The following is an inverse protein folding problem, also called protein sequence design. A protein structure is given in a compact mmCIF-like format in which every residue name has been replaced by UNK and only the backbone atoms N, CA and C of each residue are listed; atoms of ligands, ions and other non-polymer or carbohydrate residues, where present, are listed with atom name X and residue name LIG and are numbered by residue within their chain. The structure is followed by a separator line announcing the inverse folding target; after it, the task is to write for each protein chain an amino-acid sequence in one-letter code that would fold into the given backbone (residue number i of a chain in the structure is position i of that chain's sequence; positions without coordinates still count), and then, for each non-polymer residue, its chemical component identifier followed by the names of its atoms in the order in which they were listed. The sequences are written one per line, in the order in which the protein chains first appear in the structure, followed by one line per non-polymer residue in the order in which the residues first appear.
data_IF_711986792719
#
_entry.id   IF_711986792719
#
_cell.length_a   1.000
_cell.length_b   1.000
_cell.length_c   1.000
_cell.angle_alpha   90.00
_cell.angle_beta   90.00
_cell.angle_gamma   90.00
#
_symmetry.space_group_name_H-M   'P 1'
#
loop_
_entity.id
_entity.type
_entity.pdbx_description
1 polymer ?
#
# COMPACT_ATOMS: atom_id res chain seq x y z
N UNK A 1 35.67 1.24 -2.33
CA UNK A 1 37.02 1.58 -1.22
C UNK A 1 36.37 1.44 -0.21
N UNK A 2 36.52 0.34 0.98
CA UNK A 2 36.18 -0.34 2.01
C UNK A 2 35.89 0.52 3.04
N UNK A 3 34.61 0.88 3.00
CA UNK A 3 34.29 1.77 4.56
C UNK A 3 35.34 1.29 5.66
N UNK A 4 36.15 2.24 6.39
CA UNK A 4 37.09 1.56 7.55
C UNK A 4 36.39 0.93 8.67
N UNK A 5 37.28 0.23 8.82
CA UNK A 5 36.47 -0.88 9.83
C UNK A 5 35.73 0.62 11.13
N UNK A 6 35.77 1.48 11.58
CA UNK A 6 35.00 2.08 12.52
C UNK A 6 34.13 2.63 11.96
N UNK A 7 33.74 2.70 10.73
CA UNK A 7 32.55 3.34 9.73
C UNK A 7 31.32 2.32 10.05
N UNK A 8 32.09 1.44 9.82
CA UNK A 8 31.47 -0.63 9.42
C UNK A 8 30.92 -1.15 11.14
N UNK A 9 31.41 -0.43 12.38
CA UNK A 9 31.18 -1.01 13.65
C UNK A 9 30.04 0.22 13.93
N UNK A 10 30.33 1.51 13.35
CA UNK A 10 29.20 2.59 14.02
C UNK A 10 27.96 2.43 12.96
N UNK A 11 28.04 1.72 12.06
CA UNK A 11 26.80 0.96 10.85
C UNK A 11 26.22 0.43 11.69
N UNK A 12 27.06 -0.55 12.08
CA UNK A 12 26.04 -1.78 12.66
C UNK A 12 25.78 -1.93 13.70
N UNK A 13 26.14 -0.61 14.47
CA UNK A 13 24.94 -0.27 15.89
C UNK A 13 23.78 0.44 15.45
N UNK A 14 23.84 1.14 14.51
CA UNK A 14 22.98 1.82 14.52
C UNK A 14 21.48 0.83 13.16
N UNK A 15 22.17 0.26 12.93
CA UNK A 15 21.05 -1.16 12.06
C UNK A 15 20.72 -1.76 13.08
N UNK A 16 21.09 -2.36 14.15
CA UNK A 16 20.58 -3.24 15.16
C UNK A 16 19.91 -2.83 16.12
N UNK A 17 20.26 -1.42 16.23
CA UNK A 17 19.24 -0.72 17.26
C UNK A 17 18.94 0.55 16.61
N UNK A 18 18.00 0.62 15.31
CA UNK A 18 17.63 1.18 14.85
C UNK A 18 16.84 3.21 15.50
N UNK A 19 16.20 2.11 16.59
CA UNK A 19 15.26 3.51 17.55
C UNK A 19 16.24 4.16 18.66
N UNK A 20 17.46 3.64 18.62
CA UNK A 20 18.55 4.62 19.01
C UNK A 20 19.98 5.11 18.41
N UNK A 21 19.58 5.02 16.91
CA UNK A 21 20.43 5.36 15.90
C UNK A 21 19.85 6.89 15.99
N UNK A 22 20.85 8.09 16.05
CA UNK A 22 20.79 9.44 15.68
C UNK A 22 20.20 9.92 14.09
N UNK A 23 20.28 8.70 13.19
CA UNK A 23 20.24 8.90 11.71
C UNK A 23 18.69 8.36 12.02
N UNK A 24 18.15 7.68 12.20
CA UNK A 24 17.08 7.26 12.45
C UNK A 24 15.79 8.42 13.08
N UNK A 25 16.68 8.43 14.25
CA UNK A 25 15.50 9.45 15.24
C UNK A 25 15.37 10.58 14.36
N UNK A 26 16.42 11.07 13.99
CA UNK A 26 15.69 12.43 13.17
C UNK A 26 14.86 12.45 11.66
N UNK A 27 13.98 11.25 11.88
CA UNK A 27 13.37 10.99 10.46
C UNK A 27 12.07 10.14 11.47
N UNK A 28 11.03 10.62 12.28
CA UNK A 28 9.93 9.68 12.95
C UNK A 28 8.80 9.39 11.97
N UNK A 29 8.66 9.85 10.97
CA UNK A 29 8.02 9.23 9.66
C UNK A 29 8.58 8.36 8.95
N UNK A 30 9.38 8.05 8.89
CA UNK A 30 9.96 6.59 8.37
C UNK A 30 10.07 5.52 9.82
N UNK A 31 10.17 5.50 10.97
CA UNK A 31 10.49 5.46 12.44
C UNK A 31 9.09 4.26 12.95
N UNK A 32 7.53 5.20 11.90
CA UNK A 32 6.27 4.51 12.09
C UNK A 32 6.33 2.88 11.13
N UNK A 33 7.01 3.17 10.26
CA UNK A 33 6.74 2.09 9.15
C UNK A 33 8.22 1.08 9.65
N UNK A 34 7.85 0.38 10.03
CA UNK A 34 7.95 -1.12 10.55
C UNK A 34 9.14 -1.60 9.23
N UNK A 35 8.47 -2.44 8.18
CA UNK A 35 8.90 -3.00 7.29
C UNK A 35 9.70 -1.86 6.37
N UNK A 36 9.22 -0.98 6.22
CA UNK A 36 10.17 -0.09 5.46
C UNK A 36 11.90 0.30 6.65
N UNK A 37 11.93 0.18 7.50
CA UNK A 37 13.52 0.17 8.66
C UNK A 37 13.76 -1.04 9.01
N UNK A 38 13.45 -2.43 8.77
CA UNK A 38 13.69 -3.67 8.32
C UNK A 38 14.31 -3.65 6.28
N UNK A 39 13.75 -2.96 5.56
CA UNK A 39 13.98 -3.08 4.26
C UNK A 39 15.23 -2.73 4.37
N UNK A 40 15.24 -1.79 4.80
CA UNK A 40 16.86 -0.48 5.05
C UNK A 40 18.14 -1.04 5.99
N UNK A 41 17.72 -1.58 7.35
CA UNK A 41 18.63 -2.19 7.66
C UNK A 41 19.07 -3.74 7.39
N UNK A 42 17.98 -4.18 6.90
CA UNK A 42 18.90 -5.73 6.43
C UNK A 42 19.26 -5.68 4.82
N UNK A 43 18.92 -4.66 3.93
CA UNK A 43 19.74 -3.97 2.60
C UNK A 43 21.05 -3.73 3.22
N UNK A 44 21.16 -3.03 4.37
CA UNK A 44 22.78 -2.57 4.89
C UNK A 44 23.45 -3.45 5.08
N UNK A 45 22.40 -4.47 5.90
CA UNK A 45 23.46 -5.54 6.69
C UNK A 45 24.24 -6.62 5.28
N UNK A 46 23.23 -6.72 4.70
CA UNK A 46 23.75 -7.44 3.29
C UNK A 46 25.38 -6.73 3.00
N UNK A 47 24.99 -5.54 2.64
CA UNK A 47 26.17 -4.68 2.04
C UNK A 47 27.58 -4.55 3.09
N UNK A 48 27.31 -4.96 4.25
CA UNK A 48 28.33 -5.07 5.01
C UNK A 48 28.89 -6.43 4.93
N UNK A 49 27.88 -7.45 5.37
CA UNK A 49 28.31 -9.43 5.05
C UNK A 49 29.31 -9.35 3.66
N UNK A 50 28.79 -8.60 2.85
CA UNK A 50 29.61 -8.81 1.32
C UNK A 50 30.55 -8.44 1.11
N UNK A 51 30.75 -7.59 1.98
CA UNK A 51 32.25 -6.84 2.06
C UNK A 51 32.42 -5.80 0.78
N UNK A 52 31.73 -5.55 0.05
CA UNK A 52 31.51 -4.76 -1.01
C UNK A 52 31.56 -5.42 -2.30
N UNK A 53 31.08 -6.54 -2.02
CA UNK A 53 31.20 -7.85 -3.14
C UNK A 53 29.91 -7.61 -3.73
N UNK A 54 28.96 -7.02 -3.77
CA UNK A 54 27.56 -7.15 -3.90
C UNK A 54 27.27 -7.03 -5.64
N UNK A 55 26.56 -7.71 -5.98
CA UNK A 55 26.00 -7.23 -6.99
C UNK A 55 24.58 -6.64 -7.66
N UNK A 56 24.99 -5.29 -7.65
CA UNK A 56 23.41 -4.22 -8.14
C UNK A 56 22.53 -5.22 -8.24
N UNK A 57 22.21 -5.31 -9.40
CA UNK A 57 21.09 -6.70 -9.66
C UNK A 57 20.03 -7.32 -8.84
N UNK A 58 21.27 -8.23 -8.17
CA UNK A 58 20.91 -9.28 -6.94
C UNK A 58 19.97 -8.29 -5.90
N UNK A 59 20.51 -7.01 -5.49
CA UNK A 59 20.02 -6.81 -4.38
C UNK A 59 18.50 -5.98 -4.84
N UNK A 60 18.88 -5.45 -6.23
CA UNK A 60 17.29 -4.70 -6.84
C UNK A 60 16.35 -5.76 -6.62
N UNK A 61 16.70 -6.93 -7.39
CA UNK A 61 15.47 -8.39 -7.30
C UNK A 61 15.41 -8.58 -5.58
N UNK A 62 16.26 -8.61 -4.99
CA UNK A 62 15.66 -8.94 -3.24
C UNK A 62 14.67 -7.76 -3.40
N UNK A 63 15.29 -6.53 -3.29
CA UNK A 63 14.30 -5.04 -2.75
C UNK A 63 13.12 -5.54 -3.77
N UNK A 64 13.04 -5.45 -4.64
CA UNK A 64 11.85 -5.72 -5.54
C UNK A 64 10.94 -6.90 -5.15
N UNK A 65 11.50 -8.30 -4.51
CA UNK A 65 10.51 -9.05 -4.21
C UNK A 65 10.03 -8.48 -2.56
N UNK A 66 10.66 -7.80 -2.25
CA UNK A 66 10.37 -8.20 -0.66
C UNK A 66 8.94 -6.33 -1.15
N UNK A 67 9.15 -5.45 -1.59
CA UNK A 67 8.37 -4.24 -2.00
C UNK A 67 6.94 -5.30 -2.63
N UNK A 68 7.19 -5.78 -3.54
CA UNK A 68 6.24 -6.85 -4.35
C UNK A 68 4.95 -7.81 -3.06
N UNK A 69 5.94 -8.26 -1.78
CA UNK A 69 5.39 -8.80 -1.31
C UNK A 69 4.21 -8.31 -0.04
N UNK A 70 5.13 -6.89 0.21
CA UNK A 70 4.41 -5.79 0.78
C UNK A 70 3.18 -5.59 0.18
N UNK A 71 3.21 -4.90 -1.10
CA UNK A 71 1.68 -5.29 -1.99
C UNK A 71 0.56 -5.90 -2.16
N UNK A 72 1.21 -6.94 -2.04
CA UNK A 72 0.64 -8.34 -2.00
C UNK A 72 -0.52 -8.21 -0.91
N UNK A 73 0.66 -8.42 0.30
CA UNK A 73 -0.32 -8.23 1.61
C UNK A 73 -0.91 -7.34 1.75
N UNK A 74 -0.68 -5.90 1.50
CA UNK A 74 -1.76 -4.55 2.02
C UNK A 74 -2.97 -4.50 1.13
N UNK A 75 -2.63 -5.50 -0.24
CA UNK A 75 -4.17 -5.65 -1.31
C UNK A 75 -5.30 -6.11 -0.55
N UNK A 76 -4.95 -7.08 0.24
CA UNK A 76 -5.71 -8.42 0.85
C UNK A 76 -6.87 -7.88 1.19
N UNK A 77 -6.45 -6.62 1.98
CA UNK A 77 -7.97 -5.87 2.64
C UNK A 77 -8.73 -5.43 1.80
N UNK A 78 -8.19 -4.40 0.79
CA UNK A 78 -8.76 -3.82 -0.41
C UNK A 78 -9.48 -5.00 -0.80
N UNK A 79 -9.08 -6.08 -1.68
CA UNK A 79 -9.72 -7.17 -2.31
C UNK A 79 -11.12 -7.58 -1.76
N UNK A 80 -10.73 -7.90 -0.32
CA UNK A 80 -11.37 -8.67 0.49
C UNK A 80 -12.88 -7.26 0.38
N UNK A 81 -12.44 -6.01 0.51
CA UNK A 81 -13.85 -5.26 0.34
C UNK A 81 -14.45 -5.51 -0.71
N UNK A 82 -13.67 -5.06 -1.67
CA UNK A 82 -14.06 -4.88 -3.63
C UNK A 82 -15.06 -6.52 -3.95
N UNK A 83 -14.59 -7.69 -3.10
CA UNK A 83 -15.25 -9.00 -3.39
C UNK A 83 -17.01 -8.46 -2.58
N UNK A 84 -16.63 -7.47 -1.16
CA UNK A 84 -18.08 -8.05 -0.71
C UNK A 84 -18.89 -6.98 -1.61
N UNK A 85 -18.15 -5.57 -1.93
CA UNK A 85 -19.00 -4.43 -2.09
C UNK A 85 -19.81 -5.24 -3.80
N UNK A 86 -18.54 -6.01 -4.68
CA UNK A 86 -19.51 -6.62 -5.76
C UNK A 86 -20.72 -7.63 -5.43
N UNK A 87 -20.80 -8.55 -4.06
CA UNK A 87 -21.58 -9.21 -3.72
C UNK A 87 -22.94 -8.51 -3.08
N UNK A 88 -23.08 -7.66 -2.43
CA UNK A 88 -23.99 -6.63 -2.39
C UNK A 88 -25.21 -6.36 -3.60
N UNK A 89 -24.82 -6.39 -4.23
CA UNK A 89 -26.11 -5.90 -5.38
C UNK A 89 -26.65 -7.22 -5.41
N UNK A 90 -25.94 -8.01 -6.15
CA UNK A 90 -26.57 -9.45 -6.23
C UNK A 90 -27.31 -10.26 -5.26
N UNK A 91 -27.04 -9.51 -3.94
CA UNK A 91 -27.70 -10.08 -2.10
C UNK A 91 -29.34 -8.96 -2.68
N UNK A 92 -29.02 -7.93 -2.61
CA UNK A 92 -30.16 -6.98 -2.55
C UNK A 92 -31.35 -7.38 -3.83
N UNK A 93 -30.92 -7.85 -5.18
CA UNK A 93 -31.90 -8.39 -5.99
C UNK A 93 -32.26 -9.59 -5.59
N UNK A 94 -31.61 -10.97 -5.06
CA UNK A 94 -32.04 -11.95 -4.22
C UNK A 94 -33.02 -11.44 -3.48
N UNK A 95 -33.45 -10.68 -2.16
CA UNK A 95 -33.84 -10.21 -1.35
C UNK A 95 -35.00 -9.58 -1.86
N UNK A 96 -35.01 -8.88 -3.12
CA UNK A 96 -36.30 -8.35 -3.68
C UNK A 96 -37.27 -9.40 -4.58
N UNK A 97 -36.78 -10.66 -5.14
CA UNK A 97 -37.32 -11.49 -5.54
C UNK A 97 -37.42 -12.22 -4.64
N UNK A 98 -37.41 -12.59 -3.72
CA UNK A 98 -38.02 -13.07 -2.39
C UNK A 98 -39.24 -12.41 -1.69
N UNK A 99 -39.10 -11.01 -2.08
CA UNK A 99 -39.98 -10.16 -1.33
C UNK A 99 -41.31 -9.96 -2.45
N UNK A 100 -40.84 -10.35 -3.77
CA UNK A 100 -41.65 -10.40 -4.84
C UNK A 100 -42.89 -11.36 -4.47
N UNK A 101 -41.35 -12.96 -4.65
CA UNK A 101 -42.38 -13.92 -4.36
C UNK A 101 -43.38 -14.08 -3.25
N UNK A 102 -43.16 -13.30 -2.10
CA UNK A 102 -43.91 -13.08 -0.71
C UNK A 102 -45.33 -12.10 -1.18
N UNK A 103 -45.14 -11.19 -1.84
CA UNK A 103 -46.08 -10.69 -2.21
C UNK A 103 -46.84 -11.09 -3.14
N UNK A 104 -46.89 -12.12 -4.07
CA UNK A 104 -47.56 -12.96 -5.03
C UNK A 104 -48.45 -13.78 -4.11
N UNK A 105 -47.58 -14.89 -3.29
CA UNK A 105 -48.43 -15.52 -2.40
C UNK A 105 -49.88 -14.30 -1.03
N UNK A 106 -49.54 -13.38 -1.39
CA UNK A 106 -50.42 -12.40 -0.83
C UNK A 106 -51.55 -11.31 -1.73
N UNK A 107 -51.57 -12.18 -3.35
CA UNK A 107 -52.36 -11.54 -4.17
C UNK A 107 -54.01 -11.23 -3.85
N UNK A 108 -54.55 -11.67 -3.56
CA UNK A 108 -55.58 -11.53 -2.60
C UNK A 108 -56.15 -10.59 -1.78
N UNK A 109 -54.82 -9.85 -1.53
CA UNK A 109 -54.57 -8.72 -0.19
C UNK A 109 -55.33 -7.61 -0.89
N UNK A 110 -55.44 -5.88 -0.20
CA UNK A 110 -55.94 -5.20 -0.66
C UNK A 110 -54.99 -4.29 -1.23
N UNK A 111 -55.02 -3.81 -2.35
CA UNK A 111 -53.56 -3.10 -2.88
C UNK A 111 -53.12 -1.80 -2.42
N UNK A 112 -53.53 -1.59 -0.95
CA UNK A 112 -52.72 -1.15 -0.55
C UNK A 112 -51.70 -1.54 0.37
N UNK A 113 -51.86 -2.89 0.94
CA UNK A 113 -51.30 -3.56 1.25
C UNK A 113 -49.90 -4.16 -0.28
N UNK A 114 -51.01 -5.07 -0.99
CA UNK A 114 -49.56 -5.17 -1.70
C UNK A 114 -48.78 -4.22 -1.92
N UNK A 115 -49.48 -3.00 -2.26
CA UNK A 115 -48.24 -1.69 -2.67
C UNK A 115 -46.75 -1.64 -1.66
N UNK A 116 -47.64 -1.73 -0.09
CA UNK A 116 -46.27 -1.73 0.90
C UNK A 116 -45.23 -3.28 1.00
N UNK A 117 -45.37 -4.15 0.49
CA UNK A 117 -44.93 -5.41 0.32
C UNK A 117 -43.90 -5.14 -0.68
N UNK A 118 -44.66 -5.10 -1.78
CA UNK A 118 -44.12 -4.28 -3.11
C UNK A 118 -42.40 -3.31 -2.71
N UNK A 119 -43.12 -2.03 -2.11
CA UNK A 119 -41.73 -1.11 -1.60
C UNK A 119 -41.19 -1.77 -0.92
N UNK A 120 -41.09 -2.75 0.04
CA UNK A 120 -40.64 -3.34 1.07
C UNK A 120 -39.28 -4.35 0.21
N UNK A 121 -39.92 -4.83 -0.56
CA UNK A 121 -39.27 -5.87 -1.80
C UNK A 121 -38.51 -5.13 -2.49
N UNK A 122 -38.65 -3.63 -2.93
CA UNK A 122 -37.34 -3.30 -3.63
C UNK A 122 -36.43 -2.45 -2.87
N UNK A 123 -36.83 -2.05 -1.40
CA UNK A 123 -35.88 -1.87 -0.45
C UNK A 123 -34.69 -2.57 -0.59
N UNK A 124 -34.67 -3.63 -0.57
CA UNK A 124 -33.35 -4.99 -0.64
C UNK A 124 -32.36 -4.68 -2.01
N UNK A 125 -33.03 -4.56 -3.18
CA UNK A 125 -32.08 -4.22 -4.34
C UNK A 125 -31.55 -2.60 -4.02
N UNK A 126 -32.54 -1.38 -3.34
CA UNK A 126 -32.25 0.19 -3.27
C UNK A 126 -30.56 -0.41 -2.17
N UNK A 127 -30.98 -0.85 -0.84
CA UNK A 127 -29.86 -0.95 0.29
C UNK A 127 -28.52 -1.86 -0.57
N UNK A 128 -28.84 -3.19 -1.38
CA UNK A 128 -27.49 -3.22 -1.73
C UNK A 128 -27.02 -2.56 -2.55
N UNK A 129 -27.38 -1.98 -3.49
CA UNK A 129 -26.58 -0.96 -4.55
C UNK A 129 -25.90 0.13 -3.74
N UNK A 130 -26.77 1.05 -3.02
CA UNK A 130 -26.47 2.09 -1.85
C UNK A 130 -25.29 1.33 -1.37
N UNK A 131 -25.41 0.51 -0.70
CA UNK A 131 -24.29 0.13 0.05
C UNK A 131 -22.43 -0.37 -0.30
N UNK A 132 -22.66 -0.79 -1.27
CA UNK A 132 -21.91 -1.33 -2.52
C UNK A 132 -21.15 -0.09 -3.10
N UNK A 133 -22.00 0.76 -3.85
CA UNK A 133 -21.21 2.22 -4.37
C UNK A 133 -21.31 2.90 -3.88
N UNK A 134 -21.72 3.08 -2.39
CA UNK A 134 -21.92 4.69 -1.80
C UNK A 134 -21.58 4.51 -0.41
N UNK A 135 -20.69 3.04 -0.08
CA UNK A 135 -19.81 2.78 1.08
C UNK A 135 -19.17 2.13 0.77
N UNK A 136 -18.80 0.65 0.55
CA UNK A 136 -17.89 0.08 0.29
C UNK A 136 -16.86 0.37 -0.77
N UNK A 137 -16.59 0.50 -2.14
CA UNK A 137 -16.45 0.50 -3.01
C UNK A 137 -15.61 2.13 -2.47
N UNK A 138 -16.13 3.26 -2.31
CA UNK A 138 -15.45 4.30 -1.80
C UNK A 138 -14.12 4.32 -0.75
N UNK A 139 -14.47 3.37 0.09
CA UNK A 139 -13.58 3.00 1.20
C UNK A 139 -12.71 2.56 1.25
N UNK A 140 -12.70 0.93 -0.22
CA UNK A 140 -12.20 0.36 -0.35
C UNK A 140 -11.03 0.73 -1.64
N UNK A 141 -11.35 2.07 -1.75
CA UNK A 141 -10.51 2.62 -3.55
C UNK A 141 -9.96 3.89 -2.36
N UNK A 142 -10.19 4.43 -1.45
CA UNK A 142 -9.18 5.03 -0.45
C UNK A 142 -8.47 4.41 -0.18
N UNK A 143 -8.53 2.97 0.73
CA UNK A 143 -7.53 2.40 1.19
C UNK A 143 -6.25 2.02 0.06
N UNK A 144 -6.85 1.71 -0.79
CA UNK A 144 -5.99 1.45 -2.31
C UNK A 144 -5.08 2.85 -2.63
N UNK A 145 -5.50 3.41 -2.73
CA UNK A 145 -4.95 4.84 -3.19
C UNK A 145 -3.58 5.45 -2.23
N UNK A 146 -4.46 5.49 -0.33
CA UNK A 146 -3.47 5.63 0.14
C UNK A 146 -1.88 4.36 0.58
N UNK A 147 -2.34 2.97 0.40
CA UNK A 147 -1.33 1.94 0.23
C UNK A 147 -0.61 2.33 -1.19
N UNK A 148 -1.26 2.67 -1.93
CA UNK A 148 -0.13 3.08 -3.30
C UNK A 148 0.84 4.05 -2.92
N UNK A 149 0.08 5.15 -2.47
CA UNK A 149 1.37 6.46 -1.81
C UNK A 149 2.16 6.00 -0.71
N UNK A 150 1.50 5.01 0.24
CA UNK A 150 2.98 5.05 1.19
C UNK A 150 3.74 3.98 0.76
N UNK A 151 3.30 3.41 -0.79
CA UNK A 151 4.35 2.47 -1.28
C UNK A 151 5.58 3.14 -2.24
N UNK A 152 5.29 4.33 -2.82
CA UNK A 152 6.34 5.21 -2.96
C UNK A 152 7.86 5.29 -2.41
N UNK A 153 7.81 5.23 -1.24
CA UNK A 153 8.71 5.93 -0.57
C UNK A 153 10.02 4.29 -0.22
N UNK A 154 9.30 3.21 -0.46
CA UNK A 154 9.99 2.22 -1.03
C UNK A 154 10.96 1.91 -2.11
N UNK A 155 10.05 2.33 -3.06
CA UNK A 155 10.59 2.83 -4.90
C UNK A 155 12.31 3.71 -4.53
N UNK A 156 11.86 4.93 -3.60
CA UNK A 156 12.90 5.65 -3.51
C UNK A 156 13.88 5.04 -3.21
N UNK A 157 13.65 4.64 -1.41
CA UNK A 157 15.26 4.05 -0.93
C UNK A 157 15.77 2.81 -1.93
N UNK A 158 14.84 2.17 -2.86
CA UNK A 158 15.37 0.78 -3.54
C UNK A 158 16.35 1.66 -4.40
N UNK A 159 15.94 2.64 -5.23
CA UNK A 159 16.87 3.48 -6.31
C UNK A 159 17.64 4.37 -5.81
N UNK A 160 17.64 4.62 -4.12
CA UNK A 160 19.13 5.28 -3.50
C UNK A 160 20.28 4.18 -3.65
N UNK A 161 19.69 2.87 -2.94
CA UNK A 161 21.00 1.31 -2.52
C UNK A 161 21.31 1.16 -3.98
N UNK A 162 20.64 0.90 -5.13
CA UNK A 162 20.53 0.39 -6.80
C UNK A 162 21.87 1.48 -7.20
N UNK A 163 21.30 3.13 -7.08
CA UNK A 163 22.27 3.60 -7.79
C UNK A 163 23.74 3.78 -6.44
N UNK A 164 23.91 3.61 -5.33
CA UNK A 164 24.74 3.70 -4.86
C UNK A 164 25.56 2.55 -5.12
N UNK A 165 25.09 1.31 -5.19
CA UNK A 165 25.69 0.13 -5.65
C UNK A 165 26.54 0.30 -7.12
N UNK A 166 25.56 0.71 -7.70
CA UNK A 166 26.51 0.78 -9.47
C UNK A 166 27.96 2.93 -8.81
N UNK A 167 27.65 2.65 -7.84
CA UNK A 167 28.68 3.95 -7.62
C UNK A 167 28.65 4.86 -8.21
N UNK A 168 27.56 5.41 -8.65
CA UNK A 168 27.07 6.28 -9.01
C UNK A 168 27.38 7.95 -7.92
N UNK A 169 27.81 8.68 -8.77
CA UNK A 169 28.40 10.31 -7.67
C UNK A 169 27.08 10.46 -7.33
N UNK A 170 26.99 11.00 -5.67
CA UNK A 170 25.94 11.47 -5.02
C UNK A 170 24.42 12.49 -5.67
N UNK A 171 24.92 13.75 -6.61
CA UNK A 171 24.13 13.94 -6.85
C UNK A 171 23.29 12.83 -8.10
N UNK A 172 23.54 11.84 -8.42
CA UNK A 172 22.89 11.28 -9.71
C UNK A 172 21.91 10.24 -8.50
N UNK A 173 22.13 9.58 -7.63
CA UNK A 173 21.27 8.88 -6.89
C UNK A 173 20.46 9.42 -6.06
N UNK A 174 20.54 11.10 -6.01
CA UNK A 174 19.75 11.96 -5.19
C UNK A 174 18.48 12.32 -6.12
N UNK A 175 18.84 12.68 -7.48
CA UNK A 175 18.27 12.60 -8.59
C UNK A 175 17.28 11.06 -9.12
N UNK A 176 17.88 9.95 -9.12
CA UNK A 176 17.43 8.81 -9.13
C UNK A 176 16.08 8.27 -8.13
N UNK A 177 16.71 8.72 -6.99
CA UNK A 177 15.49 8.92 -5.84
C UNK A 177 14.68 9.91 -6.41
N UNK A 178 14.84 11.24 -6.98
CA UNK A 178 13.03 11.80 -7.24
C UNK A 178 12.45 11.34 -7.96
N UNK A 179 13.11 10.92 -8.74
CA UNK A 179 12.62 10.75 -10.36
C UNK A 179 11.79 9.26 -10.15
N UNK A 180 12.00 8.77 -8.46
CA UNK A 180 11.15 7.78 -8.30
C UNK A 180 9.72 8.00 -7.65
N UNK A 181 9.83 9.55 -7.03
CA UNK A 181 8.56 10.00 -6.49
C UNK A 181 7.70 10.39 -8.24
N UNK A 182 6.38 10.41 -7.76
CA UNK A 182 4.74 10.25 -8.41
C UNK A 182 4.86 11.88 -8.74
N UNK A 183 4.62 12.33 -10.10
CA UNK A 183 4.96 14.05 -10.60
C UNK A 183 4.30 14.57 -9.60
N UNK A 184 3.23 14.37 -8.91
CA UNK A 184 2.59 15.48 -7.84
C UNK A 184 3.15 15.55 -7.12
N UNK A 185 3.60 15.14 -6.83
CA UNK A 185 4.90 14.98 -5.04
C UNK A 185 5.62 15.24 -5.52
N UNK A 186 6.46 15.25 -6.36
CA UNK A 186 8.00 15.47 -6.99
C UNK A 186 8.36 16.12 -6.69
N UNK A 187 9.62 16.54 -5.75
CA UNK A 187 9.92 18.43 -5.47
C UNK A 187 10.61 18.84 -6.78
N UNK A 188 10.51 19.67 -6.20
CA UNK A 188 11.42 20.61 -7.83
C UNK A 188 13.04 20.39 -8.22
N UNK A 189 13.41 20.31 -9.10
CA UNK A 189 15.44 20.03 -8.55
C UNK A 189 15.66 21.23 -8.17
N UNK A 190 15.29 22.64 -7.86
CA UNK A 190 16.05 23.46 -7.23
C UNK A 190 16.07 23.17 -5.45
N UNK A 191 14.53 22.97 -5.30
CA UNK A 191 14.23 22.05 -3.86
C UNK A 191 15.32 21.32 -3.17
N UNK A 192 15.81 20.34 -4.02
CA UNK A 192 16.37 19.30 -3.38
C UNK A 192 18.12 19.49 -3.65
N UNK A 193 18.81 20.26 -4.61
CA UNK A 193 19.91 21.01 -4.84
C UNK A 193 20.25 21.97 -4.42
N UNK A 194 19.78 23.26 -3.51
CA UNK A 194 20.14 24.27 -3.19
C UNK A 194 19.77 24.20 -1.52
#
# INVERSE_FOLDING_TARGET
RGLGDVYKRQLESDIEGPKDSQYFREYPRLMKDSDLIHLITDTIRIMIISNGNLNAYAVEEMMDIRIRQRQIKLSHATESLMTLAGALPALGIVACVLGIVKTMASIDQPPSILGGLIGSALLGTFLGVFLSYGLIEPIANRIRHVTKEEGQIYLVVKHIFVATLHGHPQPLVIEAARAAISHHEQPSFNEVFD
#
